data_IF_718882793376
#
_entry.id   IF_718882793376
#
_cell.length_a   1.000
_cell.length_b   1.000
_cell.length_c   1.000
_cell.angle_alpha   90.00
_cell.angle_beta   90.00
_cell.angle_gamma   90.00
#
_symmetry.space_group_name_H-M   'P 1'
#
loop_
_entity.id
_entity.type
_entity.pdbx_description
1 polymer ?
#
# COMPACT_ATOMS: atom_id res chain seq x y z
N UNK A 1 40.40 -60.01 25.15
CA UNK A 1 39.17 -59.41 24.82
C UNK A 1 39.14 -58.11 25.61
N UNK A 2 39.20 -57.16 24.64
CA UNK A 2 39.07 -55.34 25.12
C UNK A 2 37.99 -54.68 24.33
N UNK A 3 36.85 -54.25 24.95
CA UNK A 3 35.86 -53.49 23.98
C UNK A 3 36.87 -51.92 24.42
N UNK A 4 36.50 -50.82 23.57
CA UNK A 4 36.67 -49.44 23.73
C UNK A 4 35.83 -48.68 22.16
N UNK A 5 34.93 -48.49 22.24
CA UNK A 5 34.11 -47.16 22.06
C UNK A 5 34.94 -46.59 20.84
N UNK A 6 33.84 -46.71 20.12
CA UNK A 6 34.03 -45.07 18.90
C UNK A 6 33.01 -44.76 19.64
N UNK A 7 34.18 -43.37 19.79
CA UNK A 7 33.39 -41.63 20.01
C UNK A 7 32.55 -40.98 18.82
N UNK A 8 31.30 -41.58 18.70
CA UNK A 8 31.07 -40.22 17.69
C UNK A 8 31.08 -38.94 18.21
N UNK A 9 31.63 -38.34 17.34
CA UNK A 9 31.57 -36.46 17.64
C UNK A 9 30.50 -35.81 16.78
N UNK A 10 28.73 -35.89 17.60
CA UNK A 10 28.20 -34.75 17.53
C UNK A 10 28.56 -33.54 17.49
N UNK A 11 28.82 -33.08 15.96
CA UNK A 11 28.90 -31.97 15.63
C UNK A 11 27.65 -30.90 15.77
N UNK A 12 27.24 -29.85 16.93
CA UNK A 12 26.53 -29.36 17.14
C UNK A 12 25.91 -28.34 15.80
N UNK A 13 25.20 -28.70 15.26
CA UNK A 13 24.49 -27.66 13.72
C UNK A 13 24.21 -26.90 15.04
N UNK A 14 25.17 -25.50 14.65
CA UNK A 14 24.18 -24.46 14.87
C UNK A 14 23.07 -23.86 14.39
N UNK A 15 21.90 -24.06 14.52
CA UNK A 15 20.36 -23.76 14.21
C UNK A 15 20.95 -21.32 13.85
N UNK A 16 21.29 -21.59 12.60
CA UNK A 16 21.41 -20.05 12.76
C UNK A 16 19.68 -19.79 12.38
N UNK A 17 19.23 -19.58 13.87
CA UNK A 17 17.80 -18.99 14.16
C UNK A 17 17.82 -17.77 13.33
N UNK A 18 17.49 -16.81 12.60
CA UNK A 18 17.17 -16.03 11.91
C UNK A 18 16.71 -15.42 13.28
N UNK A 19 17.42 -14.63 13.55
CA UNK A 19 17.39 -13.42 14.74
C UNK A 19 16.22 -12.36 14.26
N UNK A 20 14.96 -12.69 14.88
CA UNK A 20 13.79 -11.64 14.86
C UNK A 20 14.44 -10.22 14.95
N UNK A 21 14.07 -9.34 13.40
CA UNK A 21 14.99 -8.07 13.78
C UNK A 21 14.34 -7.37 14.93
N UNK A 22 14.87 -6.86 15.87
CA UNK A 22 14.42 -6.15 17.16
C UNK A 22 13.53 -5.03 16.44
N UNK A 23 12.19 -5.51 16.68
CA UNK A 23 11.38 -4.51 16.69
C UNK A 23 11.04 -3.38 17.73
N UNK A 24 11.77 -2.27 17.67
CA UNK A 24 11.87 -1.08 18.44
C UNK A 24 10.31 -1.01 19.40
N UNK A 25 10.16 -0.47 20.56
CA UNK A 25 8.84 -0.40 21.21
C UNK A 25 8.76 0.75 20.73
N UNK A 26 7.47 0.85 19.73
CA UNK A 26 6.98 2.15 18.84
C UNK A 26 6.65 3.49 19.93
N UNK A 27 6.29 2.89 21.18
CA UNK A 27 6.37 4.51 22.28
C UNK A 27 7.45 5.18 21.88
N UNK A 28 8.85 4.62 21.84
CA UNK A 28 10.04 5.30 21.71
C UNK A 28 10.20 6.00 20.40
N UNK A 29 9.27 5.81 19.57
CA UNK A 29 9.25 6.90 18.02
C UNK A 29 8.18 7.84 18.26
N UNK A 30 7.53 8.19 19.44
CA UNK A 30 6.55 8.93 19.98
C UNK A 30 7.70 10.03 21.15
N UNK A 31 7.84 11.68 20.93
CA UNK A 31 8.45 12.34 21.42
C UNK A 31 7.58 12.70 22.76
N UNK A 32 8.17 12.78 24.04
CA UNK A 32 7.44 13.36 24.80
C UNK A 32 7.13 14.89 25.05
N UNK A 33 8.34 15.71 24.13
CA UNK A 33 7.51 16.87 23.57
C UNK A 33 8.30 17.48 22.22
N UNK A 34 7.57 18.39 21.91
CA UNK A 34 8.20 19.03 20.64
C UNK A 34 8.72 20.59 21.05
N UNK A 35 9.66 20.88 21.63
CA UNK A 35 9.67 22.48 22.17
C UNK A 35 9.01 23.39 21.33
N UNK A 36 10.08 23.76 20.01
CA UNK A 36 9.57 24.46 18.90
C UNK A 36 7.96 24.56 18.57
N UNK A 37 7.12 24.09 19.07
CA UNK A 37 5.58 24.42 18.66
C UNK A 37 5.05 23.72 20.14
N UNK A 38 5.65 23.94 21.27
CA UNK A 38 5.01 24.30 22.32
C UNK A 38 4.05 22.61 22.49
N UNK A 39 4.94 21.36 22.16
CA UNK A 39 3.19 20.34 22.40
C UNK A 39 4.23 19.62 23.31
N UNK A 40 3.13 18.90 24.13
CA UNK A 40 3.19 18.12 25.20
C UNK A 40 2.68 17.07 25.08
N UNK A 41 2.66 15.78 25.61
CA UNK A 41 1.70 14.64 26.35
C UNK A 41 0.61 15.81 26.79
N UNK A 42 -0.79 14.95 26.28
CA UNK A 42 -2.08 15.61 27.17
C UNK A 42 -2.16 14.95 28.56
N UNK A 43 -2.93 15.33 29.12
CA UNK A 43 -2.92 15.33 30.40
C UNK A 43 -3.66 13.65 30.74
N UNK A 44 -4.47 12.88 30.17
CA UNK A 44 -4.93 11.90 29.68
C UNK A 44 -4.67 11.29 28.78
N UNK A 45 -3.08 11.28 27.41
CA UNK A 45 -2.86 11.12 26.47
C UNK A 45 -1.61 9.99 26.68
N UNK A 46 -1.59 8.91 27.52
CA UNK A 46 -0.50 8.25 27.60
C UNK A 46 -0.41 7.65 26.37
N UNK A 47 0.22 6.81 25.89
CA UNK A 47 0.52 6.16 24.68
C UNK A 47 0.17 4.77 24.70
N UNK A 48 -0.87 4.78 24.11
CA UNK A 48 -2.12 3.05 23.93
C UNK A 48 -1.21 2.26 23.04
N UNK A 49 -1.38 1.37 22.98
CA UNK A 49 -0.27 -0.08 22.28
C UNK A 49 -1.65 -0.81 21.78
N UNK A 50 -1.53 -1.08 20.67
CA UNK A 50 -3.21 -1.72 20.14
C UNK A 50 -1.88 -3.36 19.05
N UNK A 51 -2.07 -4.07 19.62
CA UNK A 51 -2.15 -5.51 18.98
C UNK A 51 -2.96 -6.21 18.64
N UNK A 52 -2.87 -7.28 17.65
CA UNK A 52 -3.37 -8.12 17.14
C UNK A 52 -4.90 -7.53 16.66
N UNK A 53 -5.99 -8.52 17.23
CA UNK A 53 -7.36 -8.11 16.79
C UNK A 53 -8.01 -6.58 17.67
N UNK A 54 -7.22 -6.34 18.63
CA UNK A 54 -7.39 -4.63 19.44
C UNK A 54 -7.68 -3.81 18.46
N UNK A 55 -6.59 -3.83 17.20
CA UNK A 55 -7.17 -2.54 16.41
C UNK A 55 -8.38 -2.35 16.17
N UNK A 56 -9.37 -3.42 15.91
CA UNK A 56 -10.83 -2.88 15.52
C UNK A 56 -11.67 -2.42 16.86
N UNK A 57 -10.97 -2.43 17.99
CA UNK A 57 -11.61 -1.44 18.93
C UNK A 57 -11.06 -0.11 18.95
N UNK A 58 -10.07 0.65 18.38
CA UNK A 58 -10.03 1.36 17.85
C UNK A 58 -10.19 2.35 16.94
N UNK A 59 -10.57 1.41 15.97
CA UNK A 59 -10.66 1.72 14.38
C UNK A 59 -12.07 1.95 14.80
N UNK A 60 -13.05 1.55 15.30
CA UNK A 60 -14.45 0.75 15.41
C UNK A 60 -15.35 -0.13 13.58
N UNK A 61 -14.43 -1.35 13.80
CA UNK A 61 -14.64 -2.38 12.71
C UNK A 61 -13.62 -2.13 11.77
N UNK A 62 -13.14 -0.37 11.50
CA UNK A 62 -12.55 -0.25 10.37
C UNK A 62 -11.21 -0.74 9.93
N UNK A 63 -10.35 -1.58 10.76
CA UNK A 63 -9.08 -2.14 10.77
C UNK A 63 -8.89 -3.53 9.73
N UNK A 64 -9.83 -3.74 9.02
CA UNK A 64 -9.52 -4.79 7.86
C UNK A 64 -8.61 -4.33 6.58
N UNK A 65 -8.52 -3.68 5.96
CA UNK A 65 -7.56 -2.39 5.62
C UNK A 65 -5.67 -2.84 5.97
N UNK A 66 -5.98 -2.43 7.29
CA UNK A 66 -4.67 -2.47 8.21
C UNK A 66 -3.86 -4.10 8.30
N UNK A 67 -4.56 -5.00 8.52
CA UNK A 67 -4.73 -6.24 8.30
C UNK A 67 -4.53 -7.04 7.36
N UNK A 68 -5.10 -6.46 6.29
CA UNK A 68 -4.46 -7.13 4.71
C UNK A 68 -3.22 -6.38 4.09
N UNK A 69 -3.01 -5.69 5.25
CA UNK A 69 -1.52 -4.63 4.98
C UNK A 69 -0.54 -5.67 5.85
N UNK A 70 -0.48 -6.25 6.58
CA UNK A 70 0.07 -7.38 7.44
C UNK A 70 0.39 -6.35 8.60
N UNK A 71 -0.68 -5.83 9.54
CA UNK A 71 -0.72 -5.00 10.44
C UNK A 71 -0.02 -5.46 11.59
N UNK A 72 0.84 -5.23 12.27
CA UNK A 72 1.26 -5.70 13.51
C UNK A 72 1.37 -5.63 14.84
N UNK A 73 1.22 -4.04 14.91
CA UNK A 73 0.61 -3.10 16.35
C UNK A 73 0.67 -1.76 15.68
N UNK A 74 0.29 -1.10 16.34
CA UNK A 74 0.50 0.16 16.28
C UNK A 74 0.10 1.14 18.08
N UNK A 75 0.71 1.92 18.08
CA UNK A 75 0.53 3.16 18.84
C UNK A 75 -0.17 4.63 18.68
N UNK A 76 -1.09 4.60 19.92
CA UNK A 76 -1.48 6.06 19.58
C UNK A 76 -0.72 6.81 20.72
N UNK A 77 -1.51 8.39 20.35
CA UNK A 77 -0.45 9.21 21.47
C UNK A 77 -1.13 10.24 21.25
N UNK A 78 -1.59 10.72 22.16
CA UNK A 78 -2.50 12.35 22.58
C UNK A 78 -2.00 13.22 23.04
N UNK A 79 -1.25 14.55 22.38
CA UNK A 79 -0.68 15.43 22.09
C UNK A 79 -1.62 16.77 23.01
N UNK A 80 -1.21 17.79 23.29
CA UNK A 80 -1.80 19.38 23.31
C UNK A 80 -0.41 20.53 22.64
N UNK A 81 -0.68 21.15 21.66
CA UNK A 81 0.34 22.42 21.14
C UNK A 81 -1.21 23.35 22.06
N UNK A 82 -0.32 24.48 21.52
CA UNK A 82 -0.72 25.92 22.27
C UNK A 82 -2.42 26.25 21.44
N UNK A 83 -2.86 25.48 19.55
CA UNK A 83 -3.57 25.57 19.24
C UNK A 83 -4.71 24.59 19.57
N UNK A 84 -4.37 23.77 19.66
CA UNK A 84 -4.91 22.50 19.92
C UNK A 84 -4.53 21.31 20.41
N UNK A 85 -5.23 19.85 20.51
CA UNK A 85 -5.04 18.82 20.85
C UNK A 85 -4.92 18.05 19.21
N UNK A 86 -4.03 16.97 19.47
CA UNK A 86 -3.20 16.47 18.16
C UNK A 86 -3.21 14.87 18.29
N UNK A 87 -3.93 14.25 17.74
CA UNK A 87 -3.16 12.81 17.85
C UNK A 87 -2.60 12.16 16.81
N UNK A 88 -1.44 11.43 17.24
CA UNK A 88 -0.41 10.95 16.42
C UNK A 88 -0.72 9.13 16.22
N UNK A 89 -0.59 8.89 15.80
CA UNK A 89 -0.94 7.15 15.60
C UNK A 89 0.43 6.61 14.61
N UNK A 90 1.06 5.37 14.84
CA UNK A 90 2.32 4.79 14.47
C UNK A 90 1.93 3.34 14.16
N UNK A 91 1.75 2.88 13.05
CA UNK A 91 0.86 1.76 12.68
C UNK A 91 2.67 0.70 12.64
N UNK A 92 3.07 0.00 12.59
CA UNK A 92 4.14 -1.14 11.87
C UNK A 92 3.31 -2.37 11.45
N UNK A 93 3.90 -2.53 10.22
CA UNK A 93 3.49 -3.29 9.39
C UNK A 93 4.76 -4.68 8.74
N UNK A 94 4.23 -5.53 8.45
CA UNK A 94 5.26 -6.58 8.36
C UNK A 94 6.45 -5.91 7.27
N UNK A 95 5.88 -5.45 6.22
CA UNK A 95 7.31 -4.76 5.65
C UNK A 95 6.94 -3.92 4.96
N UNK A 96 8.46 -3.03 4.39
CA UNK A 96 8.44 -1.54 3.51
C UNK A 96 7.01 -1.05 3.05
N UNK A 97 7.06 -2.17 1.76
CA UNK A 97 6.39 -2.24 0.63
C UNK A 97 4.66 -2.33 1.56
N UNK A 98 4.21 -2.69 2.47
CA UNK A 98 2.83 -2.78 3.07
C UNK A 98 2.58 -1.77 3.86
N UNK A 99 3.69 -0.78 4.52
CA UNK A 99 3.52 0.79 4.91
C UNK A 99 3.10 1.24 3.98
N UNK A 100 4.05 1.38 2.69
CA UNK A 100 3.55 2.39 1.39
C UNK A 100 2.75 2.20 0.63
N UNK A 101 1.82 0.92 1.06
CA UNK A 101 0.92 0.73 0.62
C UNK A 101 -0.52 1.58 1.47
N UNK A 102 -0.44 1.01 2.81
CA UNK A 102 -1.61 2.08 3.49
C UNK A 102 -1.13 3.43 3.00
N UNK A 103 -0.34 3.99 3.32
CA UNK A 103 0.36 5.56 2.99
C UNK A 103 -0.60 5.95 1.52
N UNK A 104 -0.88 4.93 0.37
CA UNK A 104 -1.08 5.55 -1.02
C UNK A 104 -2.30 6.08 -1.03
N UNK A 105 -3.17 5.60 -0.05
CA UNK A 105 -4.92 5.83 -0.01
C UNK A 105 -4.85 7.50 0.64
N UNK A 106 -3.61 8.12 1.30
CA UNK A 106 -4.10 8.93 1.98
C UNK A 106 -2.72 10.32 0.81
N UNK A 107 -2.68 9.81 0.03
CA UNK A 107 -1.26 10.44 -1.17
C UNK A 107 -2.13 11.99 -1.38
N UNK A 108 -2.78 12.24 -1.72
CA UNK A 108 -3.62 13.72 -2.24
C UNK A 108 -3.26 14.68 -1.75
N UNK A 109 -2.65 15.66 -1.78
CA UNK A 109 -2.10 16.93 -1.27
C UNK A 109 -0.64 17.73 -1.28
N UNK A 110 -0.10 18.29 -0.54
CA UNK A 110 1.49 18.88 -0.33
C UNK A 110 1.57 17.82 0.51
N UNK A 111 3.06 17.66 0.18
CA UNK A 111 3.94 16.88 -0.08
C UNK A 111 5.40 17.39 0.85
N UNK A 112 5.20 17.54 2.02
CA UNK A 112 5.89 17.82 2.96
C UNK A 112 7.37 17.42 2.94
N UNK A 113 9.13 17.48 2.81
CA UNK A 113 9.87 16.57 2.95
C UNK A 113 9.92 15.99 4.24
N UNK A 114 9.22 14.93 4.63
CA UNK A 114 9.11 14.10 5.87
C UNK A 114 9.22 12.51 5.80
N UNK A 115 9.93 11.66 6.19
CA UNK A 115 9.59 10.42 6.32
C UNK A 115 10.26 10.16 4.37
N UNK A 116 9.82 9.05 3.80
CA UNK A 116 10.12 8.91 2.45
C UNK A 116 9.30 9.46 1.40
N UNK A 117 8.22 9.35 1.93
CA UNK A 117 6.62 10.17 1.46
C UNK A 117 5.83 10.89 2.27
N UNK A 118 5.21 11.87 2.11
CA UNK A 118 4.56 12.28 3.03
C UNK A 118 2.83 13.31 2.22
N UNK A 119 2.39 13.04 2.66
CA UNK A 119 0.83 13.65 2.57
C UNK A 119 0.34 14.92 3.58
N UNK A 120 0.39 16.22 3.36
CA UNK A 120 -0.41 16.81 4.16
C UNK A 120 -2.14 17.75 3.28
N UNK A 121 -2.93 16.70 3.92
CA UNK A 121 -4.45 17.33 3.37
C UNK A 121 -4.84 17.58 4.74
N UNK A 122 -5.93 19.20 4.58
CA UNK A 122 -7.08 18.84 5.57
C UNK A 122 -7.16 18.50 6.95
N UNK A 123 -5.77 18.71 7.99
CA UNK A 123 -5.12 18.61 9.02
C UNK A 123 -4.62 17.12 9.40
N UNK A 124 -4.82 16.59 8.36
CA UNK A 124 -3.38 15.08 8.76
C UNK A 124 -2.65 15.35 7.83
N UNK A 125 -1.46 14.75 8.68
CA UNK A 125 -0.12 14.59 7.97
C UNK A 125 0.04 13.32 7.66
N UNK A 126 -0.01 12.36 6.86
CA UNK A 126 0.25 11.13 6.40
C UNK A 126 1.97 11.64 6.23
N UNK A 127 2.33 10.20 6.26
CA UNK A 127 3.54 9.85 5.83
C UNK A 127 4.24 8.44 6.27
N UNK A 128 5.67 7.60 5.51
CA UNK A 128 5.75 6.36 5.80
C UNK A 128 6.95 6.20 5.65
N UNK A 129 7.90 5.66 6.46
CA UNK A 129 9.34 5.37 6.86
C UNK A 129 9.58 3.80 6.95
N UNK A 130 10.47 3.41 6.20
CA UNK A 130 10.79 1.74 6.32
C UNK A 130 9.22 1.11 6.79
N UNK A 131 9.02 0.11 7.38
CA UNK A 131 7.96 -0.81 7.91
C UNK A 131 7.07 0.38 9.04
N UNK A 132 7.08 1.86 8.93
CA UNK A 132 6.33 2.63 9.47
C UNK A 132 5.49 3.46 8.91
N UNK A 133 4.08 3.00 9.08
CA UNK A 133 3.32 4.15 8.59
C UNK A 133 2.79 5.36 9.69
N UNK A 134 2.16 6.42 9.67
CA UNK A 134 2.32 7.07 10.74
C UNK A 134 1.03 8.24 10.02
N UNK A 135 0.56 8.41 10.89
CA UNK A 135 -0.45 9.82 10.76
C UNK A 135 -0.52 10.54 12.06
N UNK A 136 -0.90 12.27 11.63
CA UNK A 136 -1.01 13.34 13.02
C UNK A 136 -1.90 13.71 12.21
N UNK A 137 -3.07 14.06 12.76
CA UNK A 137 -3.75 15.06 12.67
C UNK A 137 -4.70 16.09 14.49
N UNK A 138 -5.83 16.75 13.79
CA UNK A 138 -6.17 17.95 14.32
C UNK A 138 -7.79 17.54 14.20
N UNK A 139 -8.34 17.71 15.07
CA UNK A 139 -10.20 17.78 14.68
C UNK A 139 -9.89 19.76 14.83
N UNK A 140 -9.12 20.55 15.07
CA UNK A 140 -9.16 21.87 14.95
C UNK A 140 -8.07 22.35 13.54
N UNK A 141 -8.46 23.27 13.17
CA UNK A 141 -7.41 23.92 12.04
C UNK A 141 -6.53 24.95 12.47
N UNK A 142 -5.41 25.24 11.35
CA UNK A 142 -4.34 26.05 11.78
C UNK A 142 -3.48 25.63 12.70
N UNK A 143 -3.43 23.94 12.75
CA UNK A 143 -2.12 23.00 13.53
C UNK A 143 -1.66 22.82 12.28
N UNK A 144 -1.03 23.17 11.18
CA UNK A 144 -0.21 22.62 10.18
C UNK A 144 0.69 22.60 10.74
N UNK A 145 1.99 23.72 10.92
CA UNK A 145 3.18 23.42 11.81
C UNK A 145 3.68 22.67 12.56
N UNK A 146 2.44 22.47 13.59
CA UNK A 146 2.71 21.62 14.73
C UNK A 146 2.84 20.78 14.67
N UNK A 147 1.44 19.73 13.25
CA UNK A 147 1.74 18.77 12.89
C UNK A 147 2.69 17.82 12.26
N UNK A 148 3.49 19.18 11.38
CA UNK A 148 4.83 18.97 10.34
C UNK A 148 5.63 18.86 11.53
N UNK A 149 5.51 19.67 12.71
CA UNK A 149 6.91 19.75 13.40
C UNK A 149 6.98 18.14 14.10
N UNK A 150 5.40 18.06 14.48
CA UNK A 150 5.67 16.28 15.35
C UNK A 150 6.00 14.89 14.19
N UNK A 151 5.36 15.07 13.25
CA UNK A 151 5.68 14.43 12.27
C UNK A 151 7.45 13.97 11.26
N UNK A 152 7.94 15.44 11.37
CA UNK A 152 9.33 15.46 11.39
C UNK A 152 9.97 14.42 12.30
N UNK A 153 9.46 15.17 14.06
CA UNK A 153 10.07 14.40 15.11
C UNK A 153 9.96 13.24 15.15
N UNK A 154 9.18 12.37 14.79
CA UNK A 154 8.60 11.11 14.89
C UNK A 154 9.36 10.36 13.60
N UNK A 155 10.08 10.55 12.37
CA UNK A 155 10.11 10.15 11.34
C UNK A 155 11.74 9.97 11.75
N UNK A 156 12.60 11.59 12.51
CA UNK A 156 13.76 11.47 13.01
C UNK A 156 14.00 10.21 13.59
N UNK A 157 12.92 9.50 14.50
CA UNK A 157 13.31 8.51 15.20
C UNK A 157 13.03 6.92 14.82
N UNK A 158 12.29 7.06 13.52
CA UNK A 158 12.74 5.83 12.70
C UNK A 158 13.97 5.89 12.58
N UNK A 159 14.55 4.95 12.82
CA UNK A 159 15.40 4.35 12.07
C UNK A 159 16.76 3.82 11.06
N UNK A 160 15.26 3.55 9.98
CA UNK A 160 15.92 2.85 8.68
C UNK A 160 14.42 3.61 7.59
N UNK A 161 15.08 3.72 6.18
CA UNK A 161 14.23 3.30 5.49
C UNK A 161 13.75 2.05 4.75
N UNK A 162 12.98 1.76 4.06
CA UNK A 162 13.07 0.63 3.45
C UNK A 162 12.28 0.81 2.00
N UNK A 163 11.73 -0.45 1.22
CA UNK A 163 11.79 0.16 -0.26
C UNK A 163 10.72 -0.14 -0.42
N UNK A 164 10.15 0.92 -1.74
CA UNK A 164 9.10 0.45 -2.19
C UNK A 164 8.72 -0.73 -2.99
N UNK A 165 7.48 -1.58 -3.51
CA UNK A 165 6.90 -2.64 -3.93
C UNK A 165 7.50 -2.15 -5.34
N UNK A 166 8.66 -3.36 -5.81
CA UNK A 166 8.82 -3.64 -7.04
C UNK A 166 8.33 -3.37 -8.35
N UNK A 167 6.94 -3.75 -8.22
CA UNK A 167 5.72 -3.30 -9.10
C UNK A 167 5.44 -1.84 -9.63
N UNK A 168 5.55 -1.15 -8.58
CA UNK A 168 5.99 0.49 -9.38
C UNK A 168 7.25 0.74 -10.35
N UNK A 169 8.14 0.30 -10.74
CA UNK A 169 9.42 0.10 -11.24
C UNK A 169 8.96 -0.68 -12.77
N UNK A 170 8.09 -0.93 -13.00
CA UNK A 170 7.57 -1.27 -14.42
C UNK A 170 6.88 -0.55 -14.93
N UNK A 171 6.38 0.48 -14.15
CA UNK A 171 5.65 1.32 -15.14
C UNK A 171 6.29 2.67 -15.70
N UNK A 172 5.99 2.70 -17.15
CA UNK A 172 6.37 3.99 -17.55
C UNK A 172 5.85 5.38 -16.76
N UNK A 173 7.02 6.53 -15.68
CA UNK A 173 6.64 7.35 -14.88
C UNK A 173 5.47 8.51 -15.55
N UNK A 174 5.46 8.41 -16.84
CA UNK A 174 4.44 9.82 -17.54
C UNK A 174 3.09 8.99 -17.55
N UNK A 175 3.36 7.51 -17.13
CA UNK A 175 1.54 7.35 -17.27
C UNK A 175 0.67 7.68 -15.96
N UNK A 176 1.75 7.72 -15.18
CA UNK A 176 0.51 7.80 -13.74
C UNK A 176 0.38 9.08 -13.41
N UNK A 177 -0.60 9.73 -13.51
CA UNK A 177 -1.28 11.16 -13.07
C UNK A 177 -0.87 11.13 -11.48
N UNK A 178 -0.11 12.49 -11.32
CA UNK A 178 -0.10 12.99 -9.83
C UNK A 178 -0.95 12.58 -8.98
N UNK A 179 -0.38 12.39 -7.46
CA UNK A 179 -1.30 11.60 -6.56
C UNK A 179 -2.41 10.47 -6.45
N UNK A 180 -2.13 9.46 -7.84
CA UNK A 180 -3.22 8.83 -8.04
C UNK A 180 -3.05 7.25 -7.77
N UNK A 181 -2.11 7.39 -7.32
CA UNK A 181 -1.15 5.68 -8.15
C UNK A 181 -1.66 5.37 -5.93
N UNK A 182 -2.13 4.14 -6.32
CA UNK A 182 -2.60 3.68 -4.95
C UNK A 182 -2.01 1.70 -5.39
N UNK A 183 -1.47 1.47 -4.31
CA UNK A 183 -0.68 -0.09 -4.24
C UNK A 183 -1.21 -0.59 -3.63
N UNK A 184 -2.16 -1.83 -3.73
CA UNK A 184 -2.86 -3.11 -3.45
C UNK A 184 -2.40 -3.87 -3.10
N UNK A 185 -2.95 -5.14 -1.88
CA UNK A 185 -2.43 -6.71 -1.84
C UNK A 185 -4.21 -6.62 -1.47
N UNK A 186 -4.90 -7.35 -2.22
CA UNK A 186 -6.19 -8.52 -1.95
C UNK A 186 -7.48 -7.40 -2.02
N UNK A 187 -8.69 -7.94 -1.71
CA UNK A 187 -9.87 -7.28 -2.47
C UNK A 187 -9.76 -6.15 -1.77
N UNK A 188 -9.75 -6.29 -0.33
CA UNK A 188 -10.36 -5.44 0.63
C UNK A 188 -9.86 -4.03 -0.08
N UNK A 189 -8.31 -3.94 -0.04
CA UNK A 189 -7.73 -3.00 -0.75
C UNK A 189 -8.44 -2.19 -2.28
N UNK A 190 -8.66 -2.89 -2.92
CA UNK A 190 -8.94 -2.71 -4.15
C UNK A 190 -10.34 -2.28 -4.06
N UNK A 191 -11.09 -2.68 -3.20
CA UNK A 191 -12.78 -2.11 -3.48
C UNK A 191 -12.70 -0.86 -2.94
N UNK A 192 -11.68 -0.73 -1.33
CA UNK A 192 -11.64 0.36 -0.93
C UNK A 192 -11.24 1.54 -1.78
N UNK A 193 -10.35 1.60 -2.95
CA UNK A 193 -9.88 2.30 -4.17
C UNK A 193 -10.88 2.37 -5.39
N UNK A 194 -11.67 0.92 -5.54
CA UNK A 194 -12.10 0.80 -7.09
C UNK A 194 -12.83 -0.20 -6.49
N UNK A 195 -14.41 0.18 -6.60
CA UNK A 195 -15.14 -1.38 -6.42
C UNK A 195 -15.02 -1.91 -7.80
N UNK A 196 -14.59 -3.15 -8.05
CA UNK A 196 -14.81 -4.32 -9.46
C UNK A 196 -16.07 -4.86 -9.39
N UNK A 197 -16.01 -5.49 -8.45
CA UNK A 197 -17.33 -6.65 -7.86
C UNK A 197 -16.82 -7.15 -6.63
N UNK A 198 -17.93 -7.88 -6.24
CA UNK A 198 -18.05 -8.49 -5.17
C UNK A 198 -17.04 -9.61 -4.97
N UNK A 199 -17.14 -10.57 -6.05
CA UNK A 199 -15.90 -11.85 -6.07
C UNK A 199 -14.81 -11.24 -6.40
N UNK A 200 -13.86 -12.19 -5.94
CA UNK A 200 -12.43 -12.25 -6.15
C UNK A 200 -11.95 -12.66 -7.96
N UNK A 201 -12.58 -11.30 -9.06
CA UNK A 201 -12.41 -11.55 -10.42
C UNK A 201 -10.93 -11.52 -10.84
N UNK A 202 -9.94 -10.93 -9.90
CA UNK A 202 -8.55 -10.61 -10.15
C UNK A 202 -7.47 -11.97 -9.48
N UNK A 203 -8.32 -13.01 -9.22
CA UNK A 203 -7.82 -14.03 -8.66
C UNK A 203 -6.27 -13.03 -7.28
N UNK A 204 -7.02 -12.33 -6.73
CA UNK A 204 -6.21 -11.44 -5.81
C UNK A 204 -5.96 -12.41 -4.35
N UNK A 205 -4.48 -12.77 -4.20
CA UNK A 205 -4.11 -13.39 -3.14
C UNK A 205 -3.12 -13.23 -2.10
N UNK A 206 -2.33 -14.28 -1.54
CA UNK A 206 -0.72 -13.52 -0.64
C UNK A 206 0.22 -12.96 -1.26
N UNK A 207 0.56 -13.65 -2.44
CA UNK A 207 1.75 -13.80 -3.49
C UNK A 207 1.20 -12.70 -5.02
N UNK A 208 -0.14 -12.15 -5.11
CA UNK A 208 -0.53 -10.89 -6.08
C UNK A 208 -0.81 -9.57 -5.45
N UNK A 209 0.04 -8.50 -6.12
CA UNK A 209 0.30 -7.51 -5.95
C UNK A 209 -0.48 -6.44 -7.15
N UNK A 210 -1.02 -5.23 -6.95
CA UNK A 210 -1.57 -4.59 -7.80
C UNK A 210 -0.94 -3.13 -7.74
N UNK A 211 -1.28 -2.12 -8.62
CA UNK A 211 -1.25 -1.10 -8.17
C UNK A 211 -2.65 0.02 -9.57
N UNK A 212 -2.89 0.68 -9.02
CA UNK A 212 -4.48 0.91 -9.37
C UNK A 212 -4.00 2.65 -10.09
N UNK A 213 -4.10 3.19 -10.77
CA UNK A 213 -3.95 4.96 -11.21
C UNK A 213 -4.42 5.67 -12.56
N UNK A 214 -4.97 6.52 -12.44
CA UNK A 214 -5.24 7.66 -13.18
C UNK A 214 -4.12 7.85 -14.32
N UNK A 215 -4.37 7.43 -15.40
CA UNK A 215 -3.88 7.27 -16.74
C UNK A 215 -4.62 9.19 -18.14
N UNK A 216 -4.03 9.76 -18.05
CA UNK A 216 -4.20 10.76 -18.95
C UNK A 216 -3.70 10.81 -20.41
N UNK A 217 -4.02 9.68 -21.26
CA UNK A 217 -3.49 10.03 -22.97
C UNK A 217 -4.66 10.95 -23.65
N UNK A 218 -5.55 11.49 -23.30
CA UNK A 218 -6.32 12.19 -23.92
C UNK A 218 -7.31 13.16 -23.14
N UNK A 219 -8.22 14.18 -23.42
CA UNK A 219 -9.33 15.16 -22.57
C UNK A 219 -9.49 14.41 -20.91
N UNK A 220 -10.03 12.98 -21.47
CA UNK A 220 -10.51 12.41 -20.02
C UNK A 220 -10.04 11.80 -19.65
N UNK A 221 -9.58 11.41 -18.14
CA UNK A 221 -8.36 9.99 -17.72
C UNK A 221 -9.57 8.89 -17.71
N UNK A 222 -8.34 7.73 -17.91
CA UNK A 222 -8.88 6.35 -18.03
C UNK A 222 -8.08 5.93 -16.54
N UNK A 223 -9.10 5.45 -16.21
CA UNK A 223 -8.31 3.99 -15.12
C UNK A 223 -7.56 3.22 -15.25
N UNK A 224 -6.60 2.89 -14.98
CA UNK A 224 -5.40 1.65 -14.94
C UNK A 224 -5.29 0.62 -13.78
N UNK A 225 -5.98 -0.78 -13.71
CA UNK A 225 -5.01 -1.69 -13.03
C UNK A 225 -4.19 -2.55 -13.07
N UNK A 226 -2.81 -2.82 -13.25
CA UNK A 226 -2.16 -3.54 -13.66
C UNK A 226 -2.22 -4.65 -12.06
N UNK A 227 -1.85 -5.90 -12.39
CA UNK A 227 -1.52 -6.87 -10.88
C UNK A 227 -0.78 -7.48 -11.94
N UNK A 228 0.05 -7.95 -11.14
CA UNK A 228 1.74 -9.17 -10.99
C UNK A 228 0.97 -10.37 -10.57
N UNK A 229 1.04 -11.43 -11.02
CA UNK A 229 0.80 -13.07 -10.36
C UNK A 229 2.53 -13.41 -9.98
N UNK A 230 2.55 -14.57 -9.24
CA UNK A 230 3.72 -15.57 -9.18
C UNK A 230 4.35 -15.84 -10.84
N UNK A 231 3.99 -16.09 -11.59
CA UNK A 231 4.02 -16.75 -12.75
C UNK A 231 2.76 -16.72 -14.12
N UNK A 232 2.93 -16.96 -15.24
CA UNK A 232 2.12 -16.57 -16.37
C UNK A 232 1.40 -17.33 -16.46
N UNK A 233 1.36 -18.35 -16.04
CA UNK A 233 0.20 -19.21 -15.75
C UNK A 233 -0.98 -18.62 -15.16
N UNK A 234 -0.32 -18.23 -14.02
CA UNK A 234 -0.96 -17.68 -12.50
C UNK A 234 -2.54 -16.50 -13.69
N UNK A 235 -1.41 -15.42 -14.23
CA UNK A 235 -2.07 -14.26 -14.89
C UNK A 235 -2.99 -14.68 -16.09
N UNK A 236 -2.63 -15.81 -16.69
CA UNK A 236 -3.54 -16.23 -17.95
C UNK A 236 -4.80 -16.75 -17.40
N UNK A 237 -4.52 -17.88 -16.18
CA UNK A 237 -5.98 -17.92 -15.51
C UNK A 237 -6.93 -16.74 -14.75
N UNK A 238 -6.01 -16.02 -14.12
CA UNK A 238 -6.65 -14.55 -13.35
C UNK A 238 -7.45 -13.77 -14.76
N UNK A 239 -6.74 -13.82 -16.56
CA UNK A 239 -7.48 -12.94 -17.02
C UNK A 239 -8.50 -13.82 -17.46
N UNK A 240 -8.31 -15.34 -17.48
CA UNK A 240 -10.20 -16.57 -18.01
C UNK A 240 -11.04 -15.91 -16.63
N UNK A 241 -10.48 -15.84 -15.10
CA UNK A 241 -11.40 -15.34 -14.86
C UNK A 241 -12.50 -14.50 -14.52
N UNK A 242 -11.38 -13.21 -15.08
CA UNK A 242 -12.38 -11.81 -15.18
C UNK A 242 -13.14 -11.97 -16.44
N UNK A 243 -12.71 -12.42 -17.64
CA UNK A 243 -13.31 -12.96 -18.71
C UNK A 243 -14.67 -13.38 -18.40
N UNK A 244 -14.53 -14.46 -17.80
CA UNK A 244 -15.89 -15.44 -17.52
C UNK A 244 -17.10 -14.75 -16.31
N UNK A 245 -16.02 -13.65 -15.70
CA UNK A 245 -16.72 -13.30 -14.65
C UNK A 245 -17.92 -12.31 -14.83
N UNK A 246 -18.14 -11.43 -16.16
CA UNK A 246 -18.78 -11.13 -17.12
C UNK A 246 -18.99 -9.14 -15.93
N UNK A 247 -17.71 -9.13 -15.68
CA UNK A 247 -17.48 -7.56 -14.88
C UNK A 247 -17.38 -7.13 -16.19
N UNK A 248 -16.86 -7.36 -17.54
CA UNK A 248 -16.41 -6.81 -19.04
C UNK A 248 -17.58 -7.34 -19.40
N UNK A 249 -18.38 -6.88 -20.28
CA UNK A 249 -19.64 -7.37 -21.06
C UNK A 249 -18.89 -7.33 -22.61
N UNK A 250 -18.10 -7.91 -23.06
CA UNK A 250 -17.47 -7.65 -24.29
C UNK A 250 -16.57 -9.20 -24.84
N UNK A 251 -16.18 -8.86 -26.08
CA UNK A 251 -15.56 -10.28 -26.51
C UNK A 251 -13.81 -10.37 -26.58
N UNK A 252 -13.66 -11.07 -26.69
CA UNK A 252 -11.79 -11.25 -26.89
C UNK A 252 -11.41 -10.98 -28.89
N UNK A 253 -10.86 -9.48 -28.04
CA UNK A 253 -10.25 -9.04 -29.81
C UNK A 253 -9.47 -9.83 -30.52
N UNK A 254 -8.07 -10.40 -29.66
CA UNK A 254 -7.51 -11.95 -29.93
C UNK A 254 -7.20 -12.34 -28.56
N UNK A 255 -6.51 -13.49 -28.50
CA UNK A 255 -6.00 -13.86 -27.49
C UNK A 255 -5.50 -12.98 -26.35
N UNK A 256 -5.75 -13.53 -25.48
CA UNK A 256 -4.97 -12.52 -23.97
C UNK A 256 -5.71 -11.25 -24.31
N UNK A 257 -6.50 -10.66 -25.33
CA UNK A 257 -7.35 -9.24 -25.38
C UNK A 257 -8.72 -9.40 -24.82
N UNK A 258 -9.29 -8.73 -23.81
CA UNK A 258 -10.83 -8.15 -24.11
C UNK A 258 -10.93 -6.67 -24.19
N UNK A 259 -12.29 -7.02 -24.68
CA UNK A 259 -12.89 -5.45 -24.90
C UNK A 259 -14.27 -5.88 -24.78
N UNK A 260 -14.99 -4.53 -23.57
CA UNK A 260 -16.06 -4.62 -23.95
C UNK A 260 -17.27 -2.96 -23.04
N UNK A 261 -18.41 -3.38 -22.69
CA UNK A 261 -18.53 -2.43 -21.99
C UNK A 261 -18.61 -2.82 -20.33
N UNK A 262 -18.81 -1.99 -19.91
CA UNK A 262 -18.97 -2.08 -18.12
C UNK A 262 -19.87 -0.84 -17.91
N UNK A 263 -20.30 -1.11 -16.32
CA UNK A 263 -21.08 0.01 -15.37
C UNK A 263 -20.42 1.23 -16.06
N UNK A 264 -19.55 1.36 -16.28
CA UNK A 264 -19.47 3.14 -16.12
C UNK A 264 -18.60 3.41 -17.62
N UNK A 265 -19.05 3.00 -19.06
CA UNK A 265 -18.59 3.49 -20.37
C UNK A 265 -18.18 1.88 -20.94
N UNK A 266 -16.70 1.95 -21.37
CA UNK A 266 -16.11 0.77 -21.58
C UNK A 266 -14.67 0.46 -20.75
N UNK A 267 -14.37 -1.26 -20.97
CA UNK A 267 -13.09 -1.41 -20.27
C UNK A 267 -12.70 -1.96 -21.33
N UNK A 268 -11.61 -2.91 -21.28
CA UNK A 268 -10.22 -3.82 -21.51
C UNK A 268 -9.38 -4.24 -20.98
N UNK A 269 -9.01 -5.54 -20.64
CA UNK A 269 -7.96 -6.27 -20.42
C UNK A 269 -7.20 -7.20 -21.04
N UNK A 270 -5.56 -6.99 -20.61
CA UNK A 270 -4.92 -7.37 -21.64
C UNK A 270 -3.82 -8.78 -20.52
N UNK A 271 -3.46 -9.46 -20.80
CA UNK A 271 -2.59 -10.39 -19.92
C UNK A 271 -1.41 -10.09 -20.95
N UNK A 272 -0.31 -10.14 -20.04
CA UNK A 272 0.92 -9.86 -20.82
C UNK A 272 2.05 -10.30 -19.69
N UNK A 273 2.91 -11.61 -20.32
CA UNK A 273 3.59 -12.05 -19.31
C UNK A 273 2.77 -12.30 -17.91
N UNK A 274 3.83 -12.45 -16.59
CA UNK A 274 2.82 -12.41 -15.32
C UNK A 274 2.03 -11.66 -14.90
N UNK A 275 1.53 -10.56 -15.87
CA UNK A 275 0.72 -9.50 -15.70
C UNK A 275 -0.51 -9.15 -16.34
N UNK A 276 -1.71 -8.66 -15.75
CA UNK A 276 -2.70 -8.13 -16.46
C UNK A 276 -3.19 -6.99 -16.06
N UNK A 277 -3.53 -6.27 -16.96
CA UNK A 277 -3.68 -4.72 -16.91
C UNK A 277 -5.27 -5.03 -17.41
N UNK A 278 -6.04 -4.00 -16.58
CA UNK A 278 -7.38 -3.56 -17.05
C UNK A 278 -7.32 -1.97 -17.13
N UNK A 279 -7.95 -1.58 -18.31
CA UNK A 279 -8.12 -0.32 -18.57
C UNK A 279 -9.48 0.57 -18.69
N UNK A 280 -10.45 0.92 -17.53
CA UNK A 280 -11.50 1.19 -17.21
C UNK A 280 -11.85 2.73 -18.10
N UNK A 281 -13.30 3.31 -17.56
CA UNK A 281 -13.91 4.20 -17.68
C UNK A 281 -13.90 4.69 -18.85
N UNK A 282 -13.38 4.57 -20.07
CA UNK A 282 -13.38 4.98 -20.78
C UNK A 282 -14.77 5.54 -22.02
N UNK A 283 -14.92 6.29 -22.62
CA UNK A 283 -15.83 6.86 -23.07
C UNK A 283 -16.73 6.36 -24.60
N UNK A 284 -15.53 6.05 -24.93
CA UNK A 284 -15.93 4.75 -25.97
C UNK A 284 -14.70 3.60 -25.89
N UNK A 285 -14.53 2.65 -27.21
CA UNK A 285 -13.65 1.71 -26.58
C UNK A 285 -12.27 2.14 -27.43
N UNK A 286 -12.36 3.18 -28.10
CA UNK A 286 -10.81 4.09 -28.73
C UNK A 286 -10.20 4.30 -27.98
N UNK A 287 -10.47 4.88 -27.06
CA UNK A 287 -9.08 5.07 -26.02
C UNK A 287 -9.05 4.00 -25.24
N UNK A 288 -9.71 2.97 -24.60
CA UNK A 288 -9.21 1.52 -23.89
C UNK A 288 -8.19 1.10 -24.94
N UNK A 289 -9.09 0.97 -25.72
CA UNK A 289 -7.77 0.27 -26.92
C UNK A 289 -6.76 0.76 -27.19
N UNK A 290 -6.23 1.90 -27.34
CA UNK A 290 -5.58 2.48 -27.68
C UNK A 290 -4.57 2.53 -26.54
N UNK A 291 -4.77 2.35 -25.11
CA UNK A 291 -4.19 2.66 -23.76
C UNK A 291 -3.29 1.01 -23.92
N UNK A 292 -4.27 0.09 -24.01
CA UNK A 292 -4.19 -1.41 -23.84
C UNK A 292 -2.96 -1.70 -24.78
N UNK A 293 -3.25 -1.37 -26.22
CA UNK A 293 -2.06 -1.20 -27.60
C UNK A 293 -0.55 -0.91 -26.98
N UNK A 294 -0.76 0.49 -26.76
CA UNK A 294 0.49 1.33 -26.02
C UNK A 294 1.18 0.42 -25.08
N UNK A 295 0.39 -0.13 -23.92
CA UNK A 295 1.08 -1.31 -23.00
C UNK A 295 1.74 -2.70 -23.47
N UNK A 296 0.95 -3.00 -24.53
CA UNK A 296 1.75 -4.41 -25.63
C UNK A 296 2.93 -4.01 -26.04
N UNK A 297 3.04 -2.32 -26.40
CA UNK A 297 3.97 -2.60 -27.87
C UNK A 297 5.76 -2.46 -26.93
N UNK A 298 5.03 -1.23 -25.62
CA UNK A 298 6.24 -0.92 -24.45
C UNK A 298 7.01 -2.13 -24.12
N UNK A 299 6.05 -3.31 -23.92
CA UNK A 299 6.12 -4.64 -23.21
C UNK A 299 6.87 -5.41 -24.42
N UNK A 300 6.52 -5.51 -25.66
CA UNK A 300 7.20 -6.47 -26.90
C UNK A 300 8.77 -5.40 -26.79
N UNK A 301 8.83 -4.29 -26.59
CA UNK A 301 10.12 -4.06 -26.64
C UNK A 301 11.07 -4.32 -25.83
N UNK A 302 10.68 -4.59 -24.30
CA UNK A 302 11.77 -4.70 -23.59
C UNK A 302 11.76 -6.23 -23.37
N UNK A 303 11.29 -7.37 -23.80
CA UNK A 303 12.01 -8.56 -24.04
C UNK A 303 12.00 -9.19 -25.12
#
# INVERSE_FOLDING_TARGET
MKKTCWVIFLLPILMLGCTGGGDGDLKGFLPSSVKAQGIKIAKDGQARLYDGQKLFDYMDGGAELYYEYGFEQACVQRYKAPQGGITAEIYQMDTSGQAYGIYTFDSQGEHPSIGQDATYAQGLLAFWKGRYFVRAFSDKEGLKDALLALGRTIAEKIPREGERPDILGLLPPQWVAKDSLIYFRGQTALNNSYFLSNQNVLSLGKDVEGIIFHYTPDVKPLRVIMVRYPGQPQAAEAFETLRTSGVIKGNLVKEGFLLGKVRRGYAGALVAGDLVFLVLEGETSDPVKRALRSIQQQRGEQG
#
